data_IF_914253878683
#
_entry.id   IF_914253878683
#
_cell.length_a   1.000
_cell.length_b   1.000
_cell.length_c   1.000
_cell.angle_alpha   90.00
_cell.angle_beta   90.00
_cell.angle_gamma   90.00
#
_symmetry.space_group_name_H-M   'P 1'
#
loop_
_entity.id
_entity.type
_entity.pdbx_description
1 polymer ?
#
# COMPACT_ATOMS: atom_id res chain seq x y z
N UNK A 1 -8.52 -18.26 76.23
CA UNK A 1 -7.44 -18.56 75.60
C UNK A 1 -8.45 -19.07 74.38
N UNK A 2 -7.72 -18.56 73.19
CA UNK A 2 -8.66 -18.67 71.92
C UNK A 2 -7.61 -20.02 70.94
N UNK A 3 -8.57 -21.10 70.30
CA UNK A 3 -8.34 -22.94 70.61
C UNK A 3 -7.51 -22.78 69.13
N UNK A 4 -7.07 -21.77 68.20
CA UNK A 4 -6.63 -21.89 66.80
C UNK A 4 -5.00 -22.43 67.33
N UNK A 5 -4.72 -23.40 66.89
CA UNK A 5 -3.66 -24.06 66.51
C UNK A 5 -3.09 -23.52 65.57
N UNK A 6 -1.68 -23.34 65.33
CA UNK A 6 -1.17 -22.75 64.74
C UNK A 6 -1.01 -23.33 63.13
N UNK A 7 -2.21 -23.02 62.26
CA UNK A 7 -2.40 -23.24 61.08
C UNK A 7 -1.28 -22.88 60.06
N UNK A 8 -0.01 -23.68 59.43
CA UNK A 8 1.17 -23.32 58.31
C UNK A 8 0.15 -22.99 57.15
N UNK A 9 -0.08 -21.44 57.22
CA UNK A 9 -0.39 -21.04 55.40
C UNK A 9 -0.02 -21.86 54.58
N UNK A 10 -0.28 -22.69 53.12
CA UNK A 10 0.05 -23.19 52.11
C UNK A 10 0.38 -22.30 50.87
N UNK A 11 1.65 -21.88 50.46
CA UNK A 11 1.61 -21.21 49.53
C UNK A 11 1.65 -21.57 48.51
N UNK A 12 0.25 -21.34 47.39
CA UNK A 12 -0.51 -21.93 46.20
C UNK A 12 0.07 -21.58 45.33
N UNK A 13 1.09 -20.15 45.19
CA UNK A 13 1.87 -20.17 44.04
C UNK A 13 3.13 -20.73 44.01
N UNK A 14 3.51 -21.70 44.99
CA UNK A 14 4.20 -22.66 44.65
C UNK A 14 4.41 -23.42 43.67
N UNK A 15 3.00 -23.81 44.05
CA UNK A 15 2.42 -25.40 43.28
C UNK A 15 1.38 -25.21 41.55
N UNK A 16 2.23 -24.45 40.80
CA UNK A 16 1.31 -24.18 39.31
C UNK A 16 0.15 -24.66 39.02
N UNK A 17 0.93 -26.27 38.74
CA UNK A 17 -0.32 -27.28 38.07
C UNK A 17 -1.54 -27.62 38.85
N UNK A 18 -1.62 -27.79 40.08
CA UNK A 18 -2.84 -27.51 41.26
C UNK A 18 -3.42 -26.16 41.03
N UNK A 19 -2.56 -24.81 41.08
CA UNK A 19 -3.71 -23.84 41.29
C UNK A 19 -2.80 -23.09 39.91
N UNK A 20 -3.84 -23.31 38.88
CA UNK A 20 -3.85 -22.28 37.29
C UNK A 20 -3.82 -20.97 38.19
N UNK A 21 -2.88 -20.26 37.32
CA UNK A 21 -2.98 -18.90 37.35
C UNK A 21 -1.92 -18.59 36.37
N UNK A 22 -2.81 -17.38 35.43
CA UNK A 22 -2.25 -16.93 34.24
C UNK A 22 -1.67 -15.37 34.58
N UNK A 23 -1.77 -15.16 35.20
CA UNK A 23 -1.32 -13.80 35.95
C UNK A 23 -0.21 -13.96 36.98
N UNK A 24 0.05 -12.89 37.94
CA UNK A 24 1.39 -12.60 38.83
C UNK A 24 0.04 -13.35 40.14
N UNK A 25 0.51 -14.42 40.83
CA UNK A 25 0.29 -15.10 41.70
C UNK A 25 0.92 -14.22 42.75
N UNK A 26 -0.04 -14.18 43.94
CA UNK A 26 0.14 -13.34 45.29
C UNK A 26 -0.53 -14.62 46.37
N UNK A 27 0.42 -14.68 47.12
CA UNK A 27 0.44 -15.88 48.32
C UNK A 27 -0.36 -14.55 49.31
N UNK A 28 -1.86 -15.22 50.14
CA UNK A 28 -2.21 -14.60 50.92
C UNK A 28 -2.95 -15.51 51.95
N UNK A 29 -2.99 -15.39 53.51
CA UNK A 29 -3.72 -16.27 54.55
C UNK A 29 -4.68 -17.04 53.90
N UNK A 30 -4.69 -18.26 54.18
CA UNK A 30 -5.52 -19.64 53.68
C UNK A 30 -6.02 -19.61 51.75
N UNK A 31 -5.54 -18.66 50.92
CA UNK A 31 -5.84 -18.46 49.77
C UNK A 31 -4.65 -17.84 48.87
N UNK A 32 -5.00 -18.20 47.23
CA UNK A 32 -3.89 -16.79 46.34
C UNK A 32 -5.04 -15.83 45.63
N UNK A 33 -4.39 -14.77 45.35
CA UNK A 33 -4.72 -13.95 44.05
C UNK A 33 -4.10 -13.83 43.12
N UNK A 34 -4.63 -13.67 41.97
CA UNK A 34 -3.96 -13.53 40.30
C UNK A 34 -3.97 -12.16 39.92
N UNK A 35 -3.30 -11.84 39.41
CA UNK A 35 -3.07 -9.95 39.27
C UNK A 35 -2.73 -10.62 37.68
N UNK A 36 -3.70 -9.50 36.79
CA UNK A 36 -3.46 -9.73 35.55
C UNK A 36 -2.09 -9.15 35.18
N UNK A 37 -1.45 -8.77 33.94
CA UNK A 37 -0.42 -8.14 33.62
C UNK A 37 -0.77 -6.75 33.30
N UNK A 38 0.08 -5.39 33.35
CA UNK A 38 -0.18 -4.48 33.18
C UNK A 38 -1.20 -4.21 31.48
N UNK A 39 -1.98 -3.28 31.55
CA UNK A 39 -2.82 -3.07 30.08
C UNK A 39 -3.96 -4.33 30.13
N UNK A 40 -4.15 -5.46 30.80
CA UNK A 40 -5.34 -6.83 30.94
C UNK A 40 -6.46 -6.70 31.94
N UNK A 41 -7.50 -6.94 31.79
CA UNK A 41 -8.13 -7.14 32.76
C UNK A 41 -9.15 -8.32 32.92
N UNK A 42 -8.89 -9.03 34.19
CA UNK A 42 -9.61 -10.77 34.28
C UNK A 42 -9.66 -10.65 35.88
N UNK A 43 -10.16 -11.71 35.97
CA UNK A 43 -10.04 -12.57 37.49
C UNK A 43 -8.32 -13.10 38.00
N UNK A 44 -7.72 -13.22 36.43
CA UNK A 44 -6.21 -13.79 36.90
C UNK A 44 -6.10 -15.40 37.03
N UNK A 45 -6.85 -15.58 37.22
CA UNK A 45 -6.96 -17.47 37.97
C UNK A 45 -7.48 -18.21 36.81
N UNK A 46 -8.71 -17.68 35.78
CA UNK A 46 -8.92 -18.38 34.79
C UNK A 46 -8.78 -17.53 33.73
N UNK A 47 -9.27 -15.95 33.01
CA UNK A 47 -8.82 -15.56 32.12
C UNK A 47 -8.62 -14.30 32.45
N UNK A 48 -7.45 -13.97 31.21
CA UNK A 48 -7.07 -12.21 31.23
C UNK A 48 -7.34 -11.55 30.22
N UNK A 49 -8.03 -11.16 29.94
CA UNK A 49 -8.52 -10.19 28.79
C UNK A 49 -8.40 -8.55 29.12
N UNK A 50 -7.54 -8.44 27.49
CA UNK A 50 -7.07 -7.10 27.25
C UNK A 50 -5.77 -6.98 25.77
N UNK A 51 -5.65 -6.15 25.11
CA UNK A 51 -4.97 -5.91 24.54
C UNK A 51 -3.55 -6.22 25.04
N UNK A 52 -2.99 -7.20 23.84
CA UNK A 52 -1.24 -7.31 24.32
C UNK A 52 -0.84 -6.01 23.47
N UNK A 53 -0.31 -5.21 24.32
CA UNK A 53 0.42 -4.24 23.83
C UNK A 53 1.39 -4.03 22.76
N UNK A 54 1.75 -5.87 22.94
CA UNK A 54 2.53 -6.02 21.97
C UNK A 54 2.13 -6.12 20.09
N UNK A 55 0.25 -6.66 20.19
CA UNK A 55 -0.48 -6.25 18.93
C UNK A 55 -0.71 -5.05 18.75
N UNK A 56 -1.14 -4.16 19.48
CA UNK A 56 -1.35 -2.92 19.10
C UNK A 56 -0.22 -2.09 18.69
N UNK A 57 1.06 -2.05 18.95
CA UNK A 57 2.51 -1.39 18.86
C UNK A 57 2.75 -2.34 17.03
N UNK A 58 2.97 -3.46 16.86
CA UNK A 58 2.92 -3.91 15.69
C UNK A 58 1.78 -3.31 14.67
N UNK A 59 0.56 -3.23 14.80
CA UNK A 59 -0.48 -2.48 13.88
C UNK A 59 -0.04 -1.26 13.99
N UNK A 60 -0.04 -0.62 14.76
CA UNK A 60 0.51 0.87 14.40
C UNK A 60 1.94 0.99 13.55
N UNK A 61 2.58 0.16 13.63
CA UNK A 61 3.74 -0.02 12.50
C UNK A 61 3.51 -0.63 11.12
N UNK A 62 2.79 -1.49 11.35
CA UNK A 62 2.16 -1.37 9.20
C UNK A 62 1.61 -0.94 9.21
N UNK A 63 0.49 0.08 10.01
CA UNK A 63 -0.11 0.91 9.20
C UNK A 63 0.69 2.03 8.91
N UNK A 64 1.63 2.77 9.59
CA UNK A 64 2.59 3.53 9.53
C UNK A 64 3.55 3.25 7.88
N UNK A 65 3.92 2.00 8.05
CA UNK A 65 4.58 1.84 7.13
C UNK A 65 4.08 1.60 5.79
N UNK A 66 2.83 0.97 5.74
CA UNK A 66 2.22 0.63 4.53
C UNK A 66 1.82 2.47 4.14
N UNK A 67 1.38 2.97 4.89
CA UNK A 67 0.73 4.68 4.43
C UNK A 67 2.74 5.25 3.97
N UNK A 68 3.84 5.06 4.67
CA UNK A 68 4.60 5.69 3.89
C UNK A 68 5.07 5.32 2.72
N UNK A 69 5.09 3.41 2.44
CA UNK A 69 5.03 3.28 0.97
C UNK A 69 4.53 3.51 0.17
N UNK A 70 2.87 3.25 0.31
CA UNK A 70 2.06 4.09 -0.51
C UNK A 70 2.52 5.49 -0.64
N UNK A 71 2.83 6.41 -0.23
CA UNK A 71 3.08 7.76 -0.84
C UNK A 71 4.24 7.40 -1.56
N UNK A 72 5.71 7.04 -1.36
CA UNK A 72 6.40 6.89 -1.74
C UNK A 72 6.48 6.37 -3.03
N UNK A 73 5.96 5.07 -3.41
CA UNK A 73 4.88 4.97 -4.59
C UNK A 73 4.16 5.75 -5.34
N UNK A 74 3.14 6.95 -4.33
CA UNK A 74 2.34 7.74 -4.95
C UNK A 74 3.07 8.69 -5.41
N UNK A 75 3.97 9.42 -5.14
CA UNK A 75 5.11 10.57 -5.39
C UNK A 75 6.12 9.99 -6.64
N UNK A 76 6.72 8.51 -6.70
CA UNK A 76 7.30 7.93 -7.79
C UNK A 76 6.46 7.86 -8.68
N UNK A 77 5.45 7.77 -8.96
CA UNK A 77 4.49 7.57 -10.37
C UNK A 77 3.50 8.87 -10.34
N UNK A 78 3.79 10.10 -9.84
CA UNK A 78 3.83 11.43 -10.15
C UNK A 78 4.47 11.87 -11.52
N UNK A 79 6.29 11.49 -11.00
CA UNK A 79 7.22 11.92 -11.58
C UNK A 79 7.35 11.11 -12.77
N UNK A 80 7.30 9.67 -12.77
CA UNK A 80 7.09 8.92 -13.70
C UNK A 80 5.93 9.44 -15.12
N UNK A 81 4.93 9.58 -14.63
CA UNK A 81 3.56 10.23 -15.51
C UNK A 81 4.29 11.75 -16.58
N UNK A 82 4.87 12.55 -15.29
CA UNK A 82 5.02 13.54 -15.89
C UNK A 82 6.45 13.07 -16.72
N UNK A 83 7.25 12.87 -16.94
CA UNK A 83 8.52 12.21 -17.85
C UNK A 83 7.72 12.14 -19.05
N UNK A 84 6.85 10.88 -18.90
CA UNK A 84 6.03 10.10 -19.98
C UNK A 84 5.05 11.47 -20.56
N UNK A 85 4.88 12.41 -20.14
CA UNK A 85 3.55 13.70 -20.64
C UNK A 85 4.51 14.59 -21.00
N UNK A 86 5.24 14.92 -20.73
CA UNK A 86 6.33 15.63 -21.26
C UNK A 86 7.19 15.79 -22.53
N UNK A 87 7.71 14.03 -22.76
CA UNK A 87 8.14 13.52 -23.71
C UNK A 87 6.89 12.91 -25.19
N UNK A 88 5.74 13.15 -24.43
CA UNK A 88 4.51 12.81 -25.53
C UNK A 88 4.17 14.52 -26.08
N UNK A 89 4.26 15.30 -24.97
CA UNK A 89 4.03 16.90 -25.81
C UNK A 89 5.45 17.02 -26.33
N UNK A 90 6.24 16.81 -26.45
CA UNK A 90 7.75 17.78 -27.25
C UNK A 90 7.89 16.49 -28.20
N UNK A 91 7.20 15.21 -28.34
CA UNK A 91 7.20 14.32 -29.38
C UNK A 91 6.32 14.77 -30.65
N UNK A 92 5.01 14.90 -29.86
CA UNK A 92 3.97 15.68 -30.77
C UNK A 92 4.34 17.45 -31.18
N UNK A 93 4.90 18.11 -30.85
CA UNK A 93 5.65 19.32 -31.42
C UNK A 93 5.98 19.31 -32.00
N UNK A 94 7.30 18.54 -32.29
CA UNK A 94 8.38 18.41 -33.25
C UNK A 94 7.46 17.35 -34.60
N UNK A 95 7.01 16.66 -34.22
CA UNK A 95 5.89 16.29 -35.86
C UNK A 95 5.25 17.38 -36.27
N UNK A 96 4.50 17.93 -35.48
CA UNK A 96 3.30 18.88 -36.03
C UNK A 96 4.35 20.11 -36.61
N UNK A 97 5.36 20.33 -36.38
CA UNK A 97 6.59 20.91 -37.04
C UNK A 97 7.02 20.76 -38.55
N UNK A 98 7.48 19.23 -38.67
CA UNK A 98 7.71 18.84 -39.52
C UNK A 98 6.79 18.86 -40.94
N UNK A 99 5.65 18.16 -40.35
CA UNK A 99 4.23 17.88 -41.27
C UNK A 99 3.95 19.17 -41.53
N UNK A 100 4.23 20.36 -41.15
CA UNK A 100 4.06 21.71 -41.11
C UNK A 100 2.31 22.04 -40.90
N UNK A 101 1.82 21.39 -39.70
CA UNK A 101 0.76 21.50 -39.15
C UNK A 101 -0.42 19.96 -39.76
N UNK A 102 0.19 19.26 -40.18
CA UNK A 102 -0.93 18.01 -41.27
C UNK A 102 -1.16 18.91 -42.41
N UNK A 103 -0.24 19.57 -43.00
CA UNK A 103 -0.85 20.34 -43.99
C UNK A 103 -1.80 19.61 -45.22
N UNK A 104 -2.81 19.50 -45.71
CA UNK A 104 -3.43 18.29 -46.69
C UNK A 104 -2.32 18.55 -48.25
N UNK A 105 -1.62 19.06 -48.70
CA UNK A 105 -0.35 19.04 -49.52
C UNK A 105 0.70 18.41 -49.06
N UNK A 106 1.16 17.56 -47.93
CA UNK A 106 1.74 16.89 -47.55
C UNK A 106 0.53 15.54 -47.21
N UNK A 107 -0.57 15.45 -47.69
CA UNK A 107 -1.28 14.23 -47.26
C UNK A 107 -0.66 13.01 -48.15
N UNK A 108 -0.26 11.93 -48.09
CA UNK A 108 -0.09 10.73 -48.96
C UNK A 108 -1.03 9.66 -48.45
N UNK A 109 -1.89 9.49 -47.70
CA UNK A 109 -2.93 8.49 -47.87
C UNK A 109 -3.93 8.33 -46.24
N UNK A 110 -4.81 7.76 -46.58
CA UNK A 110 -5.49 6.90 -45.15
C UNK A 110 -6.05 6.15 -45.51
N UNK A 111 -5.89 5.19 -44.27
CA UNK A 111 -6.19 3.72 -43.81
C UNK A 111 -7.06 4.04 -42.68
N UNK A 112 -7.24 2.43 -42.20
CA UNK A 112 -8.26 2.50 -41.24
C UNK A 112 -7.40 2.52 -40.04
N UNK A 113 -6.65 3.02 -39.68
CA UNK A 113 -5.97 3.33 -38.74
C UNK A 113 -5.26 4.85 -38.38
N UNK A 114 -6.18 5.85 -39.85
CA UNK A 114 -5.62 6.76 -39.67
C UNK A 114 -5.12 7.38 -40.70
N UNK A 115 -4.78 8.66 -40.61
CA UNK A 115 -3.97 9.90 -42.32
C UNK A 115 -2.76 9.84 -41.89
N UNK A 116 -2.33 9.41 -42.83
CA UNK A 116 -0.74 9.05 -43.45
C UNK A 116 0.07 10.93 -43.78
N UNK A 117 0.69 11.76 -42.98
CA UNK A 117 1.51 12.92 -43.71
C UNK A 117 2.77 12.80 -44.28
N UNK A 118 3.66 13.25 -45.21
CA UNK A 118 4.56 13.66 -45.29
C UNK A 118 5.18 14.75 -44.54
N UNK A 119 6.49 14.22 -43.89
CA UNK A 119 7.45 15.01 -43.12
C UNK A 119 8.82 15.50 -43.25
N UNK A 120 9.23 16.56 -42.84
CA UNK A 120 10.87 17.07 -43.05
C UNK A 120 11.20 17.81 -42.29
N UNK A 121 12.08 16.61 -41.53
CA UNK A 121 13.21 16.95 -40.21
C UNK A 121 14.09 18.34 -40.22
N UNK A 122 14.81 18.41 -39.81
CA UNK A 122 15.72 19.59 -39.68
C UNK A 122 16.85 19.13 -40.17
N UNK A 123 17.29 18.14 -40.60
CA UNK A 123 18.13 17.48 -41.35
C UNK A 123 18.02 17.12 -43.07
N UNK A 124 16.70 17.60 -43.44
CA UNK A 124 16.19 17.14 -44.40
C UNK A 124 16.00 15.92 -44.58
N UNK A 125 15.67 15.22 -43.81
CA UNK A 125 14.94 13.75 -43.69
C UNK A 125 13.66 13.96 -43.82
N UNK A 126 13.21 13.37 -44.77
CA UNK A 126 11.53 12.93 -45.26
C UNK A 126 11.57 11.73 -44.40
N UNK A 127 10.05 11.68 -43.57
CA UNK A 127 9.26 10.82 -43.05
C UNK A 127 8.04 11.13 -43.42
N UNK A 128 6.96 9.41 -43.15
CA UNK A 128 6.14 9.42 -43.05
C UNK A 128 5.56 9.42 -41.79
N UNK A 129 4.43 10.16 -41.28
CA UNK A 129 3.69 10.57 -39.77
C UNK A 129 2.21 10.51 -39.87
N UNK A 130 1.88 8.97 -39.43
CA UNK A 130 0.54 9.05 -39.36
C UNK A 130 0.09 9.67 -38.23
N UNK A 131 -1.02 9.96 -38.49
CA UNK A 131 -1.95 10.79 -37.68
C UNK A 131 -3.13 9.38 -37.40
N UNK A 132 -3.40 8.92 -36.08
CA UNK A 132 -4.33 8.71 -35.17
C UNK A 132 -5.74 8.81 -35.65
N UNK A 133 -6.98 8.23 -36.15
CA UNK A 133 -8.11 8.84 -35.62
C UNK A 133 -8.80 9.56 -34.12
N UNK A 134 -9.62 10.25 -34.15
CA UNK A 134 -9.78 10.99 -32.92
C UNK A 134 -10.46 9.97 -31.99
N UNK A 135 -11.43 8.97 -32.88
CA UNK A 135 -11.96 7.72 -32.22
C UNK A 135 -10.59 6.52 -31.95
N UNK A 136 -9.48 6.70 -32.48
CA UNK A 136 -8.51 5.52 -32.12
C UNK A 136 -7.64 5.82 -31.21
N UNK A 137 -7.64 7.46 -30.76
CA UNK A 137 -7.01 7.91 -29.74
C UNK A 137 -7.68 7.57 -28.21
N UNK A 138 -8.96 7.52 -28.51
CA UNK A 138 -9.97 7.10 -27.32
C UNK A 138 -9.22 5.75 -27.22
N UNK A 139 -9.20 5.06 -28.02
CA UNK A 139 -9.52 3.39 -28.22
C UNK A 139 -7.92 3.06 -27.31
N UNK A 140 -6.85 3.98 -27.86
CA UNK A 140 -5.33 3.58 -27.94
C UNK A 140 -5.58 4.29 -26.19
N UNK A 141 -6.03 5.43 -26.04
CA UNK A 141 -5.51 5.76 -24.20
C UNK A 141 -6.32 4.80 -23.26
N UNK A 142 -7.31 4.49 -23.87
CA UNK A 142 -7.94 2.89 -22.80
C UNK A 142 -7.43 2.01 -23.06
N UNK A 143 -6.84 1.15 -24.18
CA UNK A 143 -6.48 -0.11 -23.91
C UNK A 143 -4.71 0.30 -23.14
N UNK A 144 -4.01 1.37 -23.58
CA UNK A 144 -2.80 1.77 -22.36
C UNK A 144 -3.77 1.75 -21.11
N UNK A 145 -4.22 2.53 -20.57
CA UNK A 145 -5.09 2.69 -19.41
C UNK A 145 -5.19 0.90 -18.84
N UNK A 146 -5.67 0.03 -19.87
CA UNK A 146 -5.74 -1.17 -19.51
C UNK A 146 -4.79 -2.20 -19.06
N UNK A 147 -3.50 -1.69 -20.09
CA UNK A 147 -2.52 -2.84 -20.19
C UNK A 147 -1.47 -1.89 -18.51
N UNK A 148 -1.76 -1.19 -18.39
CA UNK A 148 -1.00 -0.34 -17.18
C UNK A 148 -1.43 -0.76 -15.98
N UNK A 149 -3.34 -1.05 -15.06
CA UNK A 149 -3.49 -1.82 -14.98
C UNK A 149 -3.17 -3.32 -14.33
N UNK A 150 -2.86 -3.50 -15.22
CA UNK A 150 -2.49 -5.51 -14.85
C UNK A 150 -1.67 -5.47 -14.08
N UNK A 151 0.09 -4.44 -14.18
CA UNK A 151 0.76 -4.59 -13.26
C UNK A 151 1.26 -3.44 -11.79
N UNK A 152 -0.37 -3.93 -10.78
CA UNK A 152 -0.22 -2.89 -9.95
C UNK A 152 -1.19 -4.18 -9.18
#
# INVERSE_FOLDING_TARGET
MSPYARVTDIDECLDKEKYHCEGKCKNTIGSCTCDCPIGMYGDGKVDCRGFHITTIVAVIGAVIFSVIVGILIFIGCIERRKQKNFLKKWCAAKLVKATKNYDESHFLGEGGFGSVYKGVLPDNTQIAVKKPKESDKIRINQEFQKEMGIVL
#
